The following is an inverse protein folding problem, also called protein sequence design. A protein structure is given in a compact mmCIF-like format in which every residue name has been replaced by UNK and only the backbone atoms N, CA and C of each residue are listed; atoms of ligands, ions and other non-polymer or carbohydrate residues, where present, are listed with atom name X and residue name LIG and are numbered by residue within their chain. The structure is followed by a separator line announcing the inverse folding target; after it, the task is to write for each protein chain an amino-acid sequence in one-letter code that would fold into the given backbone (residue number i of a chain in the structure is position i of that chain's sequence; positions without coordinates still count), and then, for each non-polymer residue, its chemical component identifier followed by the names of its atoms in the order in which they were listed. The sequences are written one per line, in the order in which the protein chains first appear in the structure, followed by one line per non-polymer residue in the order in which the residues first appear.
data_IF_140818510126
#
_entry.id   IF_140818510126
#
_cell.length_a   1.000
_cell.length_b   1.000
_cell.length_c   1.000
_cell.angle_alpha   90.00
_cell.angle_beta   90.00
_cell.angle_gamma   90.00
#
_symmetry.space_group_name_H-M   'P 1'
#
loop_
_entity.id
_entity.type
_entity.pdbx_description
1 polymer ?
#
# COMPACT_ATOMS: atom_id res chain seq x y z
N UNK A 1 10.65 -4.10 -13.06
CA UNK A 1 9.11 -3.89 -12.21
C UNK A 1 8.74 -2.26 -12.99
N UNK A 2 7.34 -2.68 -13.44
CA UNK A 2 6.42 -1.53 -14.35
C UNK A 2 5.96 -0.60 -13.45
N UNK A 3 6.85 0.68 -13.37
CA UNK A 3 6.73 1.86 -12.54
C UNK A 3 5.37 2.09 -12.52
N UNK A 4 4.43 2.10 -13.58
CA UNK A 4 3.25 2.25 -13.29
C UNK A 4 1.97 1.50 -12.16
N UNK A 5 2.73 0.29 -12.51
CA UNK A 5 1.35 -0.71 -11.27
C UNK A 5 2.50 -0.32 -9.96
N UNK A 6 3.46 0.32 -9.79
CA UNK A 6 4.19 0.57 -8.39
C UNK A 6 3.09 2.25 -7.58
N UNK A 7 3.14 3.09 -8.98
CA UNK A 7 2.43 4.32 -8.60
C UNK A 7 0.83 3.97 -8.06
N UNK A 8 0.42 3.31 -8.95
CA UNK A 8 -1.19 2.80 -8.75
C UNK A 8 -1.15 2.23 -7.40
N UNK A 9 0.14 1.10 -6.87
CA UNK A 9 -0.34 0.77 -5.70
C UNK A 9 0.31 1.61 -4.45
N UNK A 10 1.03 2.06 -4.77
CA UNK A 10 1.57 3.26 -3.57
C UNK A 10 0.30 4.73 -3.70
N UNK A 11 -0.38 4.69 -4.23
CA UNK A 11 -1.41 5.70 -3.82
C UNK A 11 -2.26 4.96 -3.45
N UNK A 12 -3.09 3.87 -3.59
CA UNK A 12 -3.62 2.95 -3.08
C UNK A 12 -3.15 2.73 -1.48
N UNK A 13 -1.89 2.78 -0.90
CA UNK A 13 -1.50 2.03 0.18
C UNK A 13 -1.44 3.74 0.91
N UNK A 14 -0.81 4.66 0.18
CA UNK A 14 -1.13 6.13 0.87
C UNK A 14 -2.61 6.45 0.97
N UNK A 15 -3.46 6.17 0.41
CA UNK A 15 -4.87 6.67 0.71
C UNK A 15 -5.75 5.82 1.72
N UNK A 16 -5.32 4.26 1.74
CA UNK A 16 -6.24 3.65 2.66
C UNK A 16 -5.54 3.63 4.22
N UNK A 17 -4.00 3.37 4.36
CA UNK A 17 -3.35 3.54 5.20
C UNK A 17 -3.25 5.04 6.07
N UNK A 18 -3.37 5.60 5.36
CA UNK A 18 -3.22 6.93 6.12
C UNK A 18 -1.82 7.46 6.20
N UNK A 19 -1.09 6.39 5.36
CA UNK A 19 0.64 7.24 4.96
C UNK A 19 1.30 7.70 4.46
N UNK A 20 2.51 8.39 4.74
CA UNK A 20 3.25 9.20 3.75
C UNK A 20 3.47 9.13 2.81
N UNK A 21 3.53 9.29 1.47
CA UNK A 21 4.12 8.20 0.37
C UNK A 21 5.83 8.20 0.32
N UNK A 22 6.31 8.61 0.96
CA UNK A 22 7.93 8.65 1.02
C UNK A 22 8.11 7.12 1.95
N UNK A 23 7.26 6.90 2.87
CA UNK A 23 7.79 5.54 3.49
C UNK A 23 7.33 4.37 2.41
N UNK A 24 6.15 4.29 1.46
CA UNK A 24 5.83 3.85 0.63
C UNK A 24 7.13 3.38 -0.17
N UNK A 25 8.35 2.31 0.12
CA UNK A 25 9.08 2.11 -0.59
C UNK A 25 8.38 0.41 -1.56
N UNK A 26 9.36 -0.15 -2.32
CA UNK A 26 9.12 -0.97 -2.74
C UNK A 26 9.99 -2.62 -1.65
N UNK A 27 10.30 -2.32 -0.46
CA UNK A 27 10.97 -2.55 0.57
C UNK A 27 10.09 -2.56 1.48
N UNK A 28 9.33 -1.24 1.70
CA UNK A 28 8.82 -1.27 2.96
C UNK A 28 7.65 -2.47 3.36
N UNK A 29 8.32 -2.90 4.11
CA UNK A 29 6.82 -3.81 5.20
C UNK A 29 5.50 -3.16 5.68
N UNK A 30 4.28 -3.60 5.05
CA UNK A 30 3.10 -3.04 5.23
C UNK A 30 2.62 -3.38 7.10
N UNK A 31 3.45 -4.86 7.61
CA UNK A 31 3.24 -4.20 8.93
C UNK A 31 3.79 -3.65 9.99
N UNK A 32 5.08 -3.87 9.87
CA UNK A 32 5.80 -3.58 10.43
C UNK A 32 6.60 -1.69 10.15
N UNK A 33 6.69 -1.34 8.83
CA UNK A 33 6.83 -0.08 8.37
C UNK A 33 5.71 0.99 8.08
N UNK A 34 4.59 0.70 7.81
CA UNK A 34 3.32 1.06 7.47
C UNK A 34 2.41 0.52 8.84
N UNK A 35 2.54 -0.03 9.26
CA UNK A 35 1.54 -0.28 10.49
C UNK A 35 0.14 -0.57 10.56
N UNK A 36 -0.13 -1.55 9.14
CA UNK A 36 -0.84 -2.31 8.69
C UNK A 36 -1.35 -3.19 9.58
N UNK A 37 -2.62 -2.97 9.87
CA UNK A 37 -2.70 -4.16 10.79
C UNK A 37 -3.29 -5.47 9.85
N UNK A 38 -3.72 -6.90 9.87
CA UNK A 38 -4.09 -7.72 9.63
C UNK A 38 -5.74 -7.80 8.96
N UNK A 39 -6.48 -6.42 9.21
CA UNK A 39 -7.61 -6.08 8.83
C UNK A 39 -7.39 -5.15 7.42
N UNK A 40 -6.53 -3.86 7.98
CA UNK A 40 -6.02 -2.97 6.40
C UNK A 40 -5.26 -3.71 4.90
N UNK A 41 -4.63 -5.25 5.74
CA UNK A 41 -3.73 -5.71 4.49
C UNK A 41 -4.78 -6.25 3.69
N UNK A 42 -6.26 -7.13 4.41
CA UNK A 42 -7.25 -7.48 3.72
C UNK A 42 -8.09 -6.23 2.61
N UNK A 43 -8.60 -5.42 3.50
CA UNK A 43 -8.98 -4.24 2.77
C UNK A 43 -7.92 -3.44 1.24
N UNK A 44 -6.42 -3.44 1.74
CA UNK A 44 -5.49 -3.24 0.85
C UNK A 44 -5.87 -4.06 -0.74
N UNK A 45 -6.18 -5.78 -0.54
CA UNK A 45 -5.85 -6.75 -1.41
C UNK A 45 -7.61 -6.43 -2.36
N UNK A 46 -8.53 -6.10 -1.57
CA UNK A 46 -9.76 -5.88 -2.30
C UNK A 46 -9.32 -4.64 -3.32
N UNK A 47 -9.32 -3.57 -2.29
CA UNK A 47 -9.00 -2.32 -2.95
C UNK A 47 -8.10 -2.23 -4.43
N UNK A 48 -7.16 -3.27 -4.25
CA UNK A 48 -6.49 -3.23 -5.13
C UNK A 48 -6.86 -4.37 -6.48
N UNK A 49 -7.78 -5.37 -6.15
CA UNK A 49 -8.69 -6.26 -6.95
C UNK A 49 -9.54 -5.62 -7.44
N UNK A 50 -10.17 -4.60 -7.19
CA UNK A 50 -11.37 -3.80 -7.85
C UNK A 50 -10.87 -2.87 -8.62
N UNK A 51 -9.16 -2.06 -9.02
CA UNK A 51 -8.74 -1.57 -9.35
C UNK A 51 -8.00 -2.11 -11.19
#
# INVERSE_FOLDING_TARGET
MNQEIFERVKKIVTEQLEVDPNDVTPQANFANDLNADSLDTVELVMALEEE
#
